data_IF_961711447045
#
_entry.id   IF_961711447045
#
_cell.length_a   1.000
_cell.length_b   1.000
_cell.length_c   1.000
_cell.angle_alpha   90.00
_cell.angle_beta   90.00
_cell.angle_gamma   90.00
#
_symmetry.space_group_name_H-M   'P 1'
#
loop_
_entity.id
_entity.type
_entity.pdbx_description
1 polymer ?
#
# COMPACT_ATOMS: atom_id res chain seq x y z
N UNK A 1 -31.64 10.06 -55.75
CA UNK A 1 -30.68 9.50 -55.26
C UNK A 1 -30.26 9.86 -54.00
N UNK A 2 -30.56 8.83 -53.07
CA UNK A 2 -30.18 9.48 -51.78
C UNK A 2 -28.92 8.38 -51.15
N UNK A 3 -27.95 9.14 -50.95
CA UNK A 3 -26.89 8.75 -50.22
C UNK A 3 -27.39 8.19 -49.22
N UNK A 4 -26.95 6.62 -48.80
CA UNK A 4 -27.39 6.54 -47.08
C UNK A 4 -26.15 7.24 -46.25
N UNK A 5 -26.28 8.05 -45.28
CA UNK A 5 -25.46 8.42 -43.96
C UNK A 5 -25.25 7.16 -42.99
N UNK A 6 -24.36 6.37 -42.69
CA UNK A 6 -24.00 5.03 -42.18
C UNK A 6 -22.40 6.04 -41.65
N UNK A 7 -23.06 7.09 -40.91
CA UNK A 7 -22.16 7.31 -39.72
C UNK A 7 -22.92 7.39 -38.33
N UNK A 8 -23.33 6.61 -37.93
CA UNK A 8 -23.18 6.59 -36.73
C UNK A 8 -22.41 5.75 -36.08
N UNK A 9 -21.20 6.77 -36.04
CA UNK A 9 -20.18 6.98 -35.29
C UNK A 9 -20.62 7.03 -34.01
N UNK A 10 -20.49 6.20 -33.31
CA UNK A 10 -20.16 5.81 -31.45
C UNK A 10 -20.47 6.74 -30.70
N UNK A 11 -21.72 7.47 -31.09
CA UNK A 11 -21.68 9.02 -30.08
C UNK A 11 -20.90 8.90 -28.69
N UNK A 12 -20.86 7.10 -28.01
CA UNK A 12 -20.70 6.24 -26.60
C UNK A 12 -18.97 6.50 -26.82
N UNK A 13 -18.34 6.38 -28.22
CA UNK A 13 -16.87 6.38 -27.92
C UNK A 13 -16.37 7.83 -27.66
N UNK A 14 -16.83 8.99 -27.75
CA UNK A 14 -16.75 10.54 -27.67
C UNK A 14 -16.58 10.68 -25.61
N UNK A 15 -17.70 10.43 -25.22
CA UNK A 15 -17.23 10.15 -23.84
C UNK A 15 -16.01 9.43 -23.27
N UNK A 16 -16.01 8.42 -23.85
CA UNK A 16 -15.07 7.73 -23.77
C UNK A 16 -13.44 7.55 -23.32
N UNK A 17 -13.21 8.34 -24.87
CA UNK A 17 -11.63 8.54 -24.77
C UNK A 17 -11.46 9.76 -23.92
N UNK A 18 -12.20 11.09 -24.05
CA UNK A 18 -11.92 12.06 -22.67
C UNK A 18 -11.72 11.59 -21.44
N UNK A 19 -12.42 10.25 -20.86
CA UNK A 19 -12.34 9.41 -19.35
C UNK A 19 -11.11 8.87 -19.54
N UNK A 20 -10.72 7.66 -20.57
CA UNK A 20 -9.21 7.32 -20.88
C UNK A 20 -8.25 8.06 -20.55
N UNK A 21 -8.23 9.64 -21.51
CA UNK A 21 -6.95 10.48 -21.12
C UNK A 21 -6.82 10.74 -19.80
N UNK A 22 -8.32 11.06 -18.73
CA UNK A 22 -8.48 12.16 -17.97
C UNK A 22 -7.23 10.57 -16.48
N UNK A 23 -7.63 9.70 -16.83
CA UNK A 23 -7.15 8.29 -16.27
C UNK A 23 -5.52 8.13 -16.48
N UNK A 24 -5.43 8.50 -17.43
CA UNK A 24 -3.90 7.95 -17.64
C UNK A 24 -3.19 9.28 -17.64
N UNK A 25 -3.50 10.57 -17.01
CA UNK A 25 -2.96 11.72 -17.03
C UNK A 25 -2.97 11.78 -14.91
N UNK A 26 -4.23 11.22 -15.24
CA UNK A 26 -3.81 10.86 -13.12
C UNK A 26 -2.79 10.66 -12.61
N UNK A 27 -2.80 8.79 -13.61
CA UNK A 27 -1.68 7.78 -12.63
C UNK A 27 -0.06 8.35 -12.88
N UNK A 28 -0.32 8.82 -14.75
CA UNK A 28 1.12 9.33 -14.73
C UNK A 28 1.46 10.61 -14.13
N UNK A 29 0.80 11.29 -13.40
CA UNK A 29 1.44 12.47 -12.81
C UNK A 29 1.84 11.83 -11.30
N UNK A 30 0.96 11.09 -10.83
CA UNK A 30 0.93 10.03 -9.48
C UNK A 30 2.30 9.78 -9.25
N UNK A 31 2.84 9.16 -10.44
CA UNK A 31 4.36 8.05 -10.82
C UNK A 31 5.37 9.25 -10.65
N UNK A 32 5.32 10.08 -11.91
CA UNK A 32 6.26 11.20 -11.85
C UNK A 32 6.69 12.17 -10.47
N UNK A 33 5.37 12.29 -9.88
CA UNK A 33 5.76 13.17 -8.91
C UNK A 33 6.37 12.27 -7.46
N UNK A 34 5.94 10.58 -7.15
CA UNK A 34 6.69 10.33 -6.34
C UNK A 34 7.62 10.11 -6.25
N UNK A 35 8.76 9.61 -7.71
CA UNK A 35 9.93 9.22 -8.50
C UNK A 35 10.40 11.31 -8.40
N UNK A 36 9.44 11.81 -8.08
CA UNK A 36 10.33 13.83 -7.99
C UNK A 36 10.69 13.55 -6.62
N UNK A 37 9.87 13.25 -6.04
CA UNK A 37 10.06 13.52 -4.43
C UNK A 37 11.51 12.34 -3.79
N UNK A 38 11.69 11.40 -4.78
CA UNK A 38 12.60 10.16 -4.56
C UNK A 38 14.08 11.04 -4.74
N UNK A 39 14.24 11.82 -5.91
CA UNK A 39 15.72 12.50 -5.61
C UNK A 39 15.57 13.74 -4.60
N UNK A 40 14.57 14.34 -4.02
CA UNK A 40 14.44 14.76 -3.15
C UNK A 40 15.44 14.59 -1.76
N UNK A 41 15.14 13.32 -1.33
CA UNK A 41 15.34 11.91 -0.08
C UNK A 41 16.47 11.56 -0.15
N UNK A 42 17.68 12.35 -0.75
CA UNK A 42 19.23 12.02 -0.39
C UNK A 42 19.55 13.17 0.42
N UNK A 43 18.50 13.81 0.61
CA UNK A 43 18.49 14.88 2.44
C UNK A 43 17.92 13.78 2.97
N UNK A 44 19.11 13.42 4.27
CA UNK A 44 18.82 12.94 5.76
C UNK A 44 17.61 12.71 6.03
N UNK A 45 17.29 11.53 6.10
CA UNK A 45 15.48 11.85 6.95
C UNK A 45 16.05 11.52 8.05
N UNK A 46 17.12 11.68 8.74
CA UNK A 46 17.39 11.36 10.38
C UNK A 46 18.08 13.02 10.91
N UNK A 47 17.80 13.83 10.13
CA UNK A 47 17.74 15.24 10.34
C UNK A 47 16.30 16.04 10.32
N UNK A 48 15.71 15.08 10.33
CA UNK A 48 14.09 15.46 10.67
C UNK A 48 13.58 15.42 12.08
N UNK A 49 13.97 16.37 13.09
CA UNK A 49 13.30 16.85 14.85
C UNK A 49 11.97 16.32 14.46
N UNK A 50 11.42 14.89 15.59
CA UNK A 50 10.00 14.74 15.49
C UNK A 50 8.87 15.89 16.08
N UNK A 51 9.34 17.04 16.31
CA UNK A 51 8.27 18.35 16.65
C UNK A 51 8.40 19.16 15.49
N UNK A 52 9.04 18.98 14.23
CA UNK A 52 8.56 18.68 12.79
C UNK A 52 7.93 18.13 12.06
N UNK A 53 7.99 17.29 12.74
CA UNK A 53 6.37 16.29 11.83
C UNK A 53 5.02 16.82 12.37
N UNK A 54 4.95 17.95 13.10
CA UNK A 54 3.48 18.62 13.30
C UNK A 54 3.64 19.85 12.61
N UNK A 55 4.77 20.82 12.20
CA UNK A 55 5.15 21.21 11.16
C UNK A 55 5.03 21.09 9.66
N UNK A 56 5.17 19.92 9.51
CA UNK A 56 5.09 19.49 7.94
C UNK A 56 3.57 19.36 7.51
N UNK A 57 2.76 20.27 7.53
CA UNK A 57 1.52 20.30 6.98
C UNK A 57 2.22 20.54 5.51
N UNK A 58 3.34 20.81 5.15
CA UNK A 58 4.03 21.50 3.68
C UNK A 58 4.58 20.34 3.06
N UNK A 59 4.32 19.05 3.85
CA UNK A 59 4.99 17.71 3.05
C UNK A 59 3.68 17.65 1.80
N UNK A 60 4.03 17.98 0.75
CA UNK A 60 3.18 18.02 -0.68
C UNK A 60 2.68 16.60 -0.93
N UNK A 61 3.47 15.58 -1.04
CA UNK A 61 3.16 14.10 -0.91
C UNK A 61 2.25 13.76 0.28
N UNK A 62 2.22 14.46 1.37
CA UNK A 62 1.28 13.46 2.36
C UNK A 62 0.24 14.31 2.05
N UNK A 63 0.12 15.57 1.81
CA UNK A 63 -1.19 15.81 1.90
C UNK A 63 -2.15 15.64 0.17
N UNK A 64 -0.77 15.44 -0.72
CA UNK A 64 -1.51 14.80 -1.48
C UNK A 64 -2.14 13.16 -1.43
N UNK A 65 -0.96 12.26 -0.44
CA UNK A 65 -1.80 10.77 -0.45
C UNK A 65 -3.10 11.03 0.40
N UNK A 66 -3.22 11.58 1.48
CA UNK A 66 -4.44 12.58 1.86
C UNK A 66 -5.71 13.10 0.71
N UNK A 67 -5.40 13.62 0.21
CA UNK A 67 -6.36 14.39 -0.90
C UNK A 67 -6.54 13.56 -2.24
N UNK A 68 -5.83 12.72 -2.35
CA UNK A 68 -5.96 11.67 -3.70
C UNK A 68 -7.13 10.53 -2.93
N UNK A 69 -7.07 10.22 -1.64
CA UNK A 69 -8.16 9.69 -0.99
C UNK A 69 -9.68 9.91 -1.26
N UNK A 70 -9.39 11.59 -1.50
CA UNK A 70 -10.92 12.18 -1.08
C UNK A 70 -11.23 12.61 -2.51
N UNK A 71 -10.84 12.71 -3.57
CA UNK A 71 -11.24 12.87 -4.84
C UNK A 71 -10.72 14.36 -5.50
N UNK A 72 -9.95 14.96 -4.29
CA UNK A 72 -9.36 16.52 -4.85
C UNK A 72 -7.99 16.57 -5.50
N UNK A 73 -8.27 16.46 -7.02
CA UNK A 73 -7.06 16.45 -7.42
C UNK A 73 -6.47 17.92 -7.74
N UNK A 74 -5.67 18.01 -6.52
CA UNK A 74 -4.34 19.13 -6.64
C UNK A 74 -3.61 18.91 -7.60
N UNK A 75 -3.47 20.56 -8.40
CA UNK A 75 -1.97 20.51 -9.66
C UNK A 75 -0.71 20.42 -8.93
N UNK A 76 -0.30 19.20 -9.38
CA UNK A 76 1.26 19.26 -9.42
C UNK A 76 1.88 20.69 -9.63
N UNK A 77 2.56 20.83 -8.46
CA UNK A 77 3.27 22.58 -9.07
C UNK A 77 5.28 22.01 -8.75
N UNK A 78 4.71 20.86 -9.86
CA UNK A 78 6.62 20.72 -9.89
C UNK A 78 7.23 21.16 -11.02
N UNK A 79 8.74 21.97 -11.34
CA UNK A 79 9.09 22.62 -12.47
C UNK A 79 8.55 21.93 -13.77
N UNK A 80 7.79 22.36 -14.91
CA UNK A 80 7.28 21.75 -16.24
C UNK A 80 8.24 20.93 -16.75
N UNK A 81 10.02 21.60 -16.82
CA UNK A 81 11.26 21.23 -17.27
C UNK A 81 11.20 19.78 -16.67
N UNK A 82 11.31 19.81 -15.07
CA UNK A 82 11.80 18.03 -15.03
C UNK A 82 10.77 17.38 -14.63
N UNK A 83 9.59 17.72 -14.74
CA UNK A 83 8.44 16.76 -15.51
C UNK A 83 8.96 16.25 -16.71
N UNK A 84 9.09 16.89 -17.69
CA UNK A 84 9.37 16.46 -18.81
C UNK A 84 10.55 15.81 -18.83
N UNK A 85 11.32 16.09 -18.26
CA UNK A 85 13.16 15.06 -18.43
C UNK A 85 12.86 13.91 -17.57
N UNK A 86 11.75 13.76 -16.62
CA UNK A 86 11.80 12.38 -16.06
C UNK A 86 11.06 11.83 -16.80
N UNK A 87 10.04 12.37 -17.07
CA UNK A 87 9.55 11.19 -18.29
C UNK A 87 10.62 11.14 -19.24
N UNK A 88 10.98 11.25 -19.24
CA UNK A 88 11.81 11.31 -21.03
C UNK A 88 13.16 10.01 -20.40
N UNK A 89 13.83 9.88 -18.88
CA UNK A 89 14.55 8.83 -18.78
C UNK A 89 13.71 7.54 -18.12
N UNK A 90 11.74 7.90 -17.71
CA UNK A 90 11.42 6.11 -17.75
C UNK A 90 10.95 6.31 -18.96
N UNK A 91 11.38 6.65 -19.81
CA UNK A 91 10.30 5.93 -20.84
C UNK A 91 12.08 5.49 -21.95
N UNK A 92 13.18 5.89 -21.53
CA UNK A 92 14.53 4.64 -21.48
C UNK A 92 14.60 3.44 -21.26
N UNK A 93 14.70 3.40 -19.41
CA UNK A 93 13.85 2.33 -18.55
C UNK A 93 13.61 2.56 -17.73
N UNK A 94 12.18 2.43 -17.22
CA UNK A 94 11.41 2.93 -16.01
C UNK A 94 12.12 1.99 -14.63
N UNK A 95 12.52 0.55 -14.79
CA UNK A 95 13.47 -0.19 -13.99
C UNK A 95 14.44 0.21 -13.55
N UNK A 96 15.12 1.03 -14.01
CA UNK A 96 16.39 1.68 -13.78
C UNK A 96 16.26 2.51 -12.92
N UNK A 97 15.44 2.69 -12.00
CA UNK A 97 15.30 3.96 -10.96
C UNK A 97 14.96 2.85 -9.95
N UNK A 98 13.74 2.50 -10.03
CA UNK A 98 13.05 1.53 -8.65
C UNK A 98 14.43 0.69 -8.32
N UNK A 99 14.32 0.82 -6.81
CA UNK A 99 14.98 -0.01 -5.98
C UNK A 99 14.42 -0.68 -5.10
N UNK A 100 13.38 -0.10 -4.62
CA UNK A 100 12.29 -0.88 -3.64
C UNK A 100 11.28 -1.15 -4.67
N UNK A 101 10.32 -2.43 -3.59
CA UNK A 101 9.22 -3.42 -4.35
C UNK A 101 8.29 -2.08 -4.27
N UNK A 102 8.06 -0.99 -3.67
CA UNK A 102 6.77 -0.22 -4.40
C UNK A 102 7.65 0.61 -5.60
N UNK A 103 8.41 1.08 -5.85
CA UNK A 103 9.07 1.41 -7.18
C UNK A 103 9.51 0.61 -8.32
N UNK A 104 9.39 -0.31 -8.09
CA UNK A 104 9.50 -1.75 -8.67
C UNK A 104 8.07 -1.53 -9.61
N UNK A 105 7.19 -2.08 -8.50
CA UNK A 105 5.47 -1.34 -8.82
C UNK A 105 5.46 -0.16 -9.75
N UNK A 106 5.94 0.75 -8.96
CA UNK A 106 5.39 2.26 -9.40
C UNK A 106 6.02 2.27 -11.01
N UNK A 107 7.34 1.43 -11.21
CA UNK A 107 8.01 1.08 -12.99
C UNK A 107 6.93 0.60 -13.37
N UNK A 108 6.02 -0.86 -13.04
CA UNK A 108 5.46 -1.58 -14.26
C UNK A 108 4.38 -0.79 -14.03
N UNK A 109 3.67 0.06 -13.33
CA UNK A 109 2.67 0.94 -13.79
C UNK A 109 2.86 1.80 -14.44
N UNK A 110 4.04 2.45 -14.51
CA UNK A 110 4.37 3.36 -16.05
C UNK A 110 4.26 2.61 -17.47
N UNK A 111 4.80 1.20 -17.58
CA UNK A 111 4.31 0.31 -18.77
C UNK A 111 3.70 0.65 -18.88
N UNK A 112 2.24 0.27 -17.66
CA UNK A 112 0.76 -0.12 -17.93
C UNK A 112 0.47 1.28 -18.95
N UNK A 113 0.14 2.29 -17.95
CA UNK A 113 -0.03 3.72 -18.60
C UNK A 113 0.38 3.69 -20.37
N UNK A 114 2.07 3.81 -20.63
CA UNK A 114 2.52 3.48 -21.69
C UNK A 114 1.81 3.00 -22.82
N UNK A 115 1.87 1.60 -22.48
CA UNK A 115 1.23 0.59 -23.55
C UNK A 115 -0.60 1.02 -23.72
N UNK A 116 -1.26 1.15 -22.70
CA UNK A 116 -2.58 2.06 -22.59
C UNK A 116 -2.69 3.28 -23.74
N UNK A 117 -1.48 4.19 -23.83
CA UNK A 117 -1.65 5.04 -24.48
C UNK A 117 -1.16 4.85 -26.37
N UNK A 118 -0.52 3.69 -26.11
CA UNK A 118 0.16 3.19 -27.47
C UNK A 118 -1.22 2.58 -28.23
N UNK A 119 -2.12 1.74 -27.47
CA UNK A 119 -3.46 0.96 -27.68
C UNK A 119 -4.50 1.98 -27.93
N UNK A 120 -4.58 3.01 -27.23
CA UNK A 120 -5.36 4.37 -27.05
C UNK A 120 -4.90 4.71 -28.88
N UNK A 121 -3.52 5.17 -29.09
CA UNK A 121 -3.23 5.64 -30.66
C UNK A 121 -3.70 4.89 -31.38
N UNK A 122 -3.70 3.15 -31.04
CA UNK A 122 -4.64 2.40 -32.35
C UNK A 122 -5.58 2.07 -32.65
N UNK A 123 -6.42 2.99 -31.77
CA UNK A 123 -8.32 3.25 -31.57
C UNK A 123 -8.92 1.97 -30.95
N UNK A 124 -7.99 1.26 -29.89
CA UNK A 124 -8.85 -0.17 -29.01
C UNK A 124 -8.89 0.82 -28.11
N UNK A 125 -10.60 1.06 -27.89
CA UNK A 125 -10.99 1.83 -26.45
C UNK A 125 -11.26 0.68 -25.84
N UNK A 126 -11.82 -0.45 -25.95
CA UNK A 126 -11.95 -1.37 -25.11
C UNK A 126 -11.01 -1.92 -24.44
N UNK A 127 -9.94 -2.78 -25.08
CA UNK A 127 -8.58 -2.83 -24.34
C UNK A 127 -8.01 -1.56 -23.72
N UNK A 128 -7.99 -0.20 -24.24
CA UNK A 128 -7.81 0.68 -22.80
C UNK A 128 -8.39 0.72 -21.50
N UNK A 129 -10.06 0.66 -21.98
CA UNK A 129 -10.51 0.30 -20.68
C UNK A 129 -10.27 -0.80 -19.72
N UNK A 130 -10.28 -1.97 -20.25
CA UNK A 130 -9.48 -3.10 -19.46
C UNK A 130 -8.45 -2.80 -18.95
N UNK A 131 -7.30 -2.31 -19.78
CA UNK A 131 -6.08 -1.52 -18.94
C UNK A 131 -6.49 -0.57 -17.80
N UNK A 132 -7.34 0.26 -18.11
CA UNK A 132 -7.39 1.62 -16.44
C UNK A 132 -7.95 0.23 -15.10
N UNK A 133 -8.81 -0.68 -15.79
CA UNK A 133 -9.14 -1.18 -14.62
C UNK A 133 -8.29 -2.05 -13.68
N UNK A 134 -7.22 -2.46 -14.61
CA UNK A 134 -5.87 -2.92 -14.37
C UNK A 134 -4.80 -2.28 -13.54
N UNK A 135 -4.91 -0.75 -14.31
CA UNK A 135 -4.22 0.21 -13.82
C UNK A 135 -4.56 0.42 -12.11
N UNK A 136 -5.80 0.79 -12.25
CA UNK A 136 -6.46 1.03 -10.97
C UNK A 136 -6.05 -0.01 -9.74
N UNK A 137 -6.22 -1.44 -10.06
CA UNK A 137 -5.89 -2.40 -9.39
C UNK A 137 -4.49 -2.12 -9.04
N UNK A 138 -3.52 -2.22 -9.33
CA UNK A 138 -2.09 -2.36 -9.17
C UNK A 138 -1.63 -0.93 -8.31
N UNK A 139 -2.46 0.03 -8.82
CA UNK A 139 -2.30 1.63 -7.76
C UNK A 139 -2.60 1.54 -6.42
N UNK A 140 -3.89 0.31 -6.12
CA UNK A 140 -4.46 0.05 -5.13
C UNK A 140 -3.65 -0.59 -4.27
N UNK A 141 -2.81 -1.82 -5.00
CA UNK A 141 -2.00 -2.33 -3.95
C UNK A 141 -0.55 -1.60 -3.75
N UNK A 142 -0.38 -1.03 -4.69
CA UNK A 142 1.03 -0.34 -4.37
C UNK A 142 0.20 0.90 -2.98
N UNK A 143 -0.98 1.89 -3.14
CA UNK A 143 -1.24 2.42 -1.82
C UNK A 143 -1.18 1.86 -0.56
N UNK A 144 -1.76 0.24 -1.05
CA UNK A 144 -1.94 -0.85 0.24
C UNK A 144 -0.64 -0.74 0.93
N UNK A 145 0.67 -1.06 0.05
CA UNK A 145 2.09 -1.33 0.39
C UNK A 145 2.35 0.01 1.39
N UNK A 146 2.47 1.03 0.74
CA UNK A 146 3.22 2.31 0.93
C UNK A 146 2.39 2.71 2.60
N UNK A 147 1.15 2.76 2.81
CA UNK A 147 0.39 2.60 4.05
C UNK A 147 0.55 1.52 5.01
N UNK A 148 1.05 0.72 4.17
CA UNK A 148 1.92 -0.34 5.32
C UNK A 148 2.98 -0.27 6.18
N UNK A 149 3.80 0.44 5.21
CA UNK A 149 4.96 0.88 5.21
C UNK A 149 5.26 2.21 6.48
N UNK A 150 3.87 2.72 6.21
CA UNK A 150 3.42 3.77 7.71
C UNK A 150 3.13 3.25 8.80
N UNK A 151 2.78 1.98 8.86
CA UNK A 151 2.36 0.92 9.87
C UNK A 151 3.34 1.02 10.88
N UNK A 152 4.70 1.03 9.97
CA UNK A 152 6.15 0.52 11.34
C UNK A 152 6.37 1.85 12.26
N UNK A 153 5.51 3.35 12.11
CA UNK A 153 6.09 4.54 12.64
C UNK A 153 4.84 5.08 13.07
N UNK A 154 3.70 4.28 13.18
CA UNK A 154 2.57 5.02 13.49
C UNK A 154 1.32 4.04 14.15
N UNK A 155 0.54 4.08 15.74
CA UNK A 155 -0.87 3.37 15.55
C UNK A 155 -1.69 2.95 14.43
N UNK A 156 -2.31 1.79 14.49
CA UNK A 156 -3.33 1.44 13.68
C UNK A 156 -4.37 2.18 13.01
N UNK A 157 -4.80 3.08 14.55
CA UNK A 157 -6.15 4.35 14.43
C UNK A 157 -5.60 5.35 13.65
N UNK A 158 -4.36 5.71 13.84
CA UNK A 158 -3.59 7.37 13.66
C UNK A 158 -3.65 7.12 12.19
N UNK A 159 -3.81 5.88 11.07
CA UNK A 159 -3.51 5.45 9.72
C UNK A 159 -4.60 4.97 9.11
N UNK A 160 -5.76 4.62 9.90
CA UNK A 160 -6.92 4.53 9.20
C UNK A 160 -6.65 3.07 8.29
N UNK A 161 -6.25 2.09 8.87
CA UNK A 161 -6.21 0.59 8.35
C UNK A 161 -7.00 -0.38 9.31
N UNK A 162 -7.84 -0.89 8.24
CA UNK A 162 -8.74 -2.11 9.11
C UNK A 162 -8.12 -3.35 8.95
N UNK A 163 -8.77 -4.32 9.95
CA UNK A 163 -7.96 -5.39 10.35
C UNK A 163 -7.70 -6.19 8.92
N UNK A 164 -8.70 -6.32 8.20
CA UNK A 164 -9.25 -6.65 6.66
C UNK A 164 -7.40 -6.25 5.93
N UNK A 165 -7.19 -5.23 5.81
CA UNK A 165 -6.20 -4.34 5.35
C UNK A 165 -4.60 -4.72 5.91
N UNK A 166 -4.56 -4.69 7.56
CA UNK A 166 -3.63 -5.18 8.16
C UNK A 166 -2.86 -6.29 7.48
N UNK A 167 -4.35 -7.38 7.91
CA UNK A 167 -3.78 -8.55 7.58
C UNK A 167 -3.53 -9.01 5.87
N UNK A 168 -4.22 -8.23 5.08
CA UNK A 168 -4.00 -8.04 3.53
C UNK A 168 -2.26 -7.93 3.04
N UNK A 169 -2.28 -6.81 3.62
CA UNK A 169 -0.91 -6.17 3.76
C UNK A 169 0.22 -7.23 4.25
N UNK A 170 -0.14 -7.80 5.32
CA UNK A 170 0.66 -8.97 6.12
C UNK A 170 1.53 -9.57 5.63
N UNK A 171 3.10 -9.45 5.97
CA UNK A 171 3.90 -9.47 6.88
C UNK A 171 4.74 -7.86 6.64
N UNK A 172 4.11 -6.65 6.81
CA UNK A 172 4.90 -5.70 6.83
C UNK A 172 6.33 -5.03 6.00
N UNK A 173 5.86 -5.69 4.82
CA UNK A 173 6.86 -5.16 3.40
C UNK A 173 8.32 -6.03 3.54
N UNK A 174 8.28 -6.98 3.07
CA UNK A 174 9.15 -8.08 2.77
C UNK A 174 10.81 -8.14 3.28
N UNK A 175 10.92 -8.93 4.03
CA UNK A 175 12.33 -9.25 4.57
C UNK A 175 13.52 -8.62 3.46
N UNK A 176 12.96 -8.86 1.89
CA UNK A 176 13.82 -8.69 0.89
C UNK A 176 14.02 -7.18 0.14
N UNK A 177 13.08 -6.32 0.68
CA UNK A 177 12.83 -5.12 0.97
C UNK A 177 14.19 -4.27 1.51
N UNK A 178 14.59 -4.78 2.71
CA UNK A 178 16.10 -4.36 3.43
C UNK A 178 17.43 -5.34 2.95
N UNK A 179 17.11 -6.61 2.44
CA UNK A 179 18.39 -7.12 1.64
C UNK A 179 18.84 -6.31 0.57
N UNK A 180 18.07 -5.33 -0.19
CA UNK A 180 18.13 -4.55 -1.05
C UNK A 180 18.69 -3.14 -0.81
N UNK A 181 18.54 -2.59 0.22
CA UNK A 181 18.94 -1.01 0.64
C UNK A 181 20.44 -1.30 1.60
N UNK A 182 21.09 -0.58 1.00
CA UNK A 182 22.59 -0.54 1.61
C UNK A 182 22.30 0.51 3.05
N UNK A 183 21.11 1.22 2.97
CA UNK A 183 21.70 1.80 4.14
C UNK A 183 20.59 1.75 5.26
N UNK A 184 19.38 -0.14 5.29
CA UNK A 184 18.54 -0.50 5.97
C UNK A 184 19.94 -1.50 7.10
N UNK A 185 19.76 -0.94 8.43
CA UNK A 185 20.91 -2.08 9.27
C UNK A 185 20.06 -3.02 9.74
N UNK A 186 20.68 -3.62 10.75
CA UNK A 186 19.83 -4.93 11.43
C UNK A 186 19.27 -4.55 12.06
N UNK A 187 19.16 -3.32 13.09
CA UNK A 187 18.33 -2.63 14.20
C UNK A 187 16.88 -2.21 13.66
N UNK A 188 16.40 -2.47 12.47
CA UNK A 188 15.62 -1.77 11.66
C UNK A 188 14.54 -3.35 11.61
N UNK A 189 15.41 -4.60 11.14
CA UNK A 189 15.04 -6.11 10.55
C UNK A 189 14.33 -6.39 12.62
N UNK A 190 15.02 -5.89 13.33
CA UNK A 190 14.44 -6.01 14.52
C UNK A 190 13.35 -5.55 15.18
N UNK A 191 13.26 -4.35 14.90
CA UNK A 191 11.91 -3.19 15.08
C UNK A 191 10.88 -4.18 14.21
N UNK A 192 10.69 -4.59 13.04
CA UNK A 192 9.89 -5.06 12.11
C UNK A 192 9.89 -6.20 12.74
N UNK A 193 10.43 -7.48 13.34
CA UNK A 193 9.97 -8.68 13.87
C UNK A 193 9.48 -8.72 15.34
N UNK A 194 9.47 -7.24 15.53
CA UNK A 194 9.06 -6.62 17.04
C UNK A 194 7.61 -6.21 16.82
N UNK A 195 7.08 -5.45 15.77
CA UNK A 195 5.77 -5.02 15.30
C UNK A 195 4.65 -6.43 14.56
N UNK A 196 5.48 -7.08 14.18
CA UNK A 196 4.72 -7.91 13.59
C UNK A 196 3.51 -9.04 14.37
N UNK A 197 3.95 -9.03 15.76
CA UNK A 197 3.20 -9.64 16.80
C UNK A 197 1.99 -9.01 17.27
N UNK A 198 2.73 -7.68 17.26
CA UNK A 198 2.14 -6.48 18.46
C UNK A 198 0.82 -5.89 17.69
N UNK A 199 1.19 -5.51 15.93
CA UNK A 199 -0.25 -5.12 15.41
C UNK A 199 -1.66 -5.34 15.69
N UNK A 200 -1.49 -6.96 15.86
CA UNK A 200 -2.49 -7.88 15.65
C UNK A 200 -3.20 -7.55 17.10
N UNK A 201 -2.12 -7.22 17.94
CA UNK A 201 -2.76 -7.11 19.63
C UNK A 201 -3.51 -6.01 19.46
N UNK A 202 -2.83 -4.68 19.00
CA UNK A 202 -3.24 -3.54 18.95
C UNK A 202 -4.43 -3.09 18.22
N UNK A 203 -4.71 -3.55 17.18
CA UNK A 203 -6.33 -3.81 16.55
C UNK A 203 -7.63 -4.40 17.39
N UNK A 204 -7.07 -5.37 17.97
CA UNK A 204 -7.48 -6.20 18.90
C UNK A 204 -7.91 -5.38 20.30
N UNK A 205 -6.83 -4.79 20.81
CA UNK A 205 -7.07 -3.10 21.61
C UNK A 205 -8.35 -2.52 21.08
N UNK A 206 -8.03 -1.98 20.22
CA UNK A 206 -8.71 -0.83 19.48
C UNK A 206 -10.30 -1.66 19.27
N UNK A 207 -10.85 -2.85 18.88
CA UNK A 207 -11.73 -3.36 18.46
C UNK A 207 -12.50 -3.54 20.03
N UNK A 208 -11.58 -4.07 21.55
CA UNK A 208 -12.19 -4.07 22.49
C UNK A 208 -12.68 -2.67 23.32
N UNK A 209 -11.68 -1.67 23.15
CA UNK A 209 -11.98 -0.22 23.68
C UNK A 209 -13.20 0.49 22.65
N UNK A 210 -13.66 0.28 21.35
CA UNK A 210 -14.81 0.11 20.34
C UNK A 210 -16.26 -0.34 21.44
N UNK A 211 -16.13 -1.15 21.97
CA UNK A 211 -16.91 -1.98 22.31
C UNK A 211 -17.21 -1.44 23.62
N UNK A 212 -16.45 -0.95 24.18
CA UNK A 212 -16.89 -0.55 25.83
C UNK A 212 -17.61 1.21 25.49
N UNK A 213 -17.02 1.91 24.89
CA UNK A 213 -17.27 2.87 24.05
C UNK A 213 -19.01 3.11 23.48
N UNK A 214 -19.40 1.84 23.04
CA UNK A 214 -20.91 1.54 22.26
C UNK A 214 -21.58 0.93 23.43
N UNK A 215 -20.99 0.79 24.50
CA UNK A 215 -22.22 -0.11 25.46
C UNK A 215 -22.37 1.26 26.81
N UNK A 216 -21.25 1.66 26.68
CA UNK A 216 -21.15 3.26 27.60
C UNK A 216 -22.32 4.04 27.12
N UNK A 217 -21.90 4.47 25.68
CA UNK A 217 -23.14 5.07 25.04
C UNK A 217 -24.64 4.83 25.33
N UNK A 218 -24.47 3.47 24.59
CA UNK A 218 -26.10 3.12 24.55
C UNK A 218 -26.61 2.61 26.04
N UNK A 219 -26.42 2.87 26.78
CA UNK A 219 -26.31 2.41 28.44
C UNK A 219 -26.64 3.11 29.22
N UNK A 220 -25.46 4.44 28.67
CA UNK A 220 -25.35 5.89 29.85
C UNK A 220 -24.42 5.03 30.96
N UNK A 221 -23.17 4.17 30.59
CA UNK A 221 -22.76 3.72 31.82
C UNK A 221 -21.62 4.02 32.00
N UNK A 222 -21.14 4.44 33.26
CA UNK A 222 -19.69 3.81 33.55
C UNK A 222 -19.72 2.99 34.77
N UNK A 223 -18.18 2.27 34.60
CA UNK A 223 -17.82 1.67 35.60
C UNK A 223 -16.98 1.83 36.66
N UNK A 224 -16.91 1.35 37.81
CA UNK A 224 -16.62 1.88 39.09
C UNK A 224 -15.20 1.59 39.02
N UNK A 225 -14.24 0.66 38.57
CA UNK A 225 -13.01 0.17 38.01
C UNK A 225 -12.94 -0.40 37.04
N UNK A 226 -11.70 -0.47 36.53
CA UNK A 226 -11.23 -1.29 35.19
C UNK A 226 -11.76 -2.78 35.43
N UNK A 227 -11.44 -3.05 36.31
CA UNK A 227 -11.66 -4.44 37.00
C UNK A 227 -13.30 -5.03 36.65
N UNK A 228 -14.09 -3.64 36.89
CA UNK A 228 -15.28 -3.92 36.43
C UNK A 228 -15.92 -4.16 34.68
N UNK A 229 -15.08 -3.42 34.40
CA UNK A 229 -15.27 -3.56 33.10
C UNK A 229 -14.62 -4.64 32.28
N UNK A 230 -13.45 -5.26 32.36
CA UNK A 230 -12.43 -6.51 32.29
C UNK A 230 -13.53 -7.70 32.62
N UNK A 231 -14.50 -7.57 33.27
CA UNK A 231 -15.53 -8.49 33.83
C UNK A 231 -16.82 -8.79 33.78
N UNK A 232 -17.64 -7.44 33.26
CA UNK A 232 -18.58 -7.08 32.50
C UNK A 232 -19.13 -7.61 31.40
N UNK A 233 -19.75 -8.75 31.66
CA UNK A 233 -20.30 -9.59 30.77
C UNK A 233 -20.79 -9.82 29.80
N UNK A 234 -21.58 -8.00 29.22
CA UNK A 234 -21.83 -7.69 27.93
C UNK A 234 -20.86 -7.48 27.51
N UNK A 235 -19.83 -6.91 27.43
CA UNK A 235 -18.17 -6.48 26.90
C UNK A 235 -17.46 -7.42 26.57
N UNK A 236 -17.48 -8.44 27.45
CA UNK A 236 -17.25 -9.74 27.26
C UNK A 236 -17.72 -10.51 25.71
N UNK A 237 -19.26 -10.56 26.47
CA UNK A 237 -19.76 -11.31 24.88
C UNK A 237 -19.58 -10.96 23.59
N UNK A 238 -19.82 -9.40 24.10
CA UNK A 238 -19.53 -8.74 21.84
C UNK A 238 -18.58 -8.28 22.18
N UNK A 239 -17.49 -8.47 22.19
CA UNK A 239 -15.85 -8.76 22.42
C UNK A 239 -16.11 -9.98 21.84
N UNK A 240 -16.47 -11.11 22.23
CA UNK A 240 -16.36 -12.45 21.87
C UNK A 240 -16.46 -13.01 20.32
N UNK A 241 -18.02 -12.51 20.03
CA UNK A 241 -18.54 -12.33 19.10
C UNK A 241 -17.99 -11.67 18.14
N UNK A 242 -17.47 -10.15 18.02
CA UNK A 242 -16.50 -9.99 17.40
C UNK A 242 -15.20 -10.53 16.98
N UNK A 243 -14.61 -11.37 18.00
CA UNK A 243 -13.46 -11.65 17.59
C UNK A 243 -14.06 -13.21 16.98
N UNK A 244 -14.79 -13.64 16.94
CA UNK A 244 -14.81 -15.10 16.83
C UNK A 244 -14.44 -15.60 15.45
N UNK A 245 -14.81 -14.71 14.36
CA UNK A 245 -14.70 -15.40 13.14
C UNK A 245 -13.35 -14.53 12.37
N UNK A 246 -12.32 -13.90 13.23
CA UNK A 246 -11.12 -13.34 12.68
C UNK A 246 -10.52 -14.28 12.62
N UNK A 247 -9.93 -15.78 13.27
CA UNK A 247 -8.76 -16.39 12.91
C UNK A 247 -8.84 -16.94 11.59
N UNK A 248 -10.31 -17.08 11.12
CA UNK A 248 -10.79 -17.29 9.62
C UNK A 248 -9.95 -16.08 8.46
N UNK A 249 -11.47 -15.14 8.95
CA UNK A 249 -11.29 -13.76 8.44
C UNK A 249 -9.74 -13.47 7.82
N UNK A 250 -8.80 -13.42 9.23
CA UNK A 250 -7.52 -13.33 8.55
C UNK A 250 -6.31 -13.60 8.43
N UNK A 251 -6.90 -15.38 8.24
CA UNK A 251 -6.00 -16.13 7.20
C UNK A 251 -6.51 -15.92 5.66
N UNK A 252 -7.96 -16.06 5.74
CA UNK A 252 -8.35 -15.76 4.29
C UNK A 252 -7.61 -14.12 3.71
N UNK A 253 -7.61 -13.36 4.58
CA UNK A 253 -7.47 -11.96 3.86
C UNK A 253 -5.56 -12.00 3.49
N UNK A 254 -4.73 -13.15 4.63
CA UNK A 254 -3.58 -12.99 4.39
C UNK A 254 -3.13 -13.73 2.39
N UNK A 255 -3.74 -14.82 3.26
CA UNK A 255 -3.44 -15.93 1.36
C UNK A 255 -4.19 -15.29 0.29
N UNK A 256 -5.17 -14.29 0.47
CA UNK A 256 -5.49 -13.05 -0.88
C UNK A 256 -4.22 -12.52 -0.85
N UNK A 257 -3.69 -11.81 -0.17
CA UNK A 257 -2.66 -10.33 -0.30
C UNK A 257 -1.63 -11.15 -0.78
N UNK A 258 -1.27 -12.07 0.14
CA UNK A 258 0.14 -13.34 -0.97
C UNK A 258 -0.30 -13.77 -2.37
N UNK A 259 -1.36 -14.22 -3.11
CA UNK A 259 -1.52 -14.32 -3.79
C UNK A 259 -1.78 -13.59 -4.82
N UNK A 260 -2.26 -12.09 -4.76
CA UNK A 260 -2.13 -11.32 -5.97
C UNK A 260 -0.73 -10.25 -5.29
N UNK A 261 -0.20 -10.05 -4.84
CA UNK A 261 1.49 -9.67 -4.60
C UNK A 261 2.09 -10.66 -5.64
N UNK A 262 1.98 -11.92 -5.43
CA UNK A 262 2.90 -12.81 -5.89
C UNK A 262 2.63 -12.55 -7.62
N UNK A 263 1.36 -12.62 -8.02
CA UNK A 263 0.70 -12.21 -9.31
C UNK A 263 1.56 -10.92 -9.82
N UNK A 264 1.54 -9.77 -9.30
CA UNK A 264 1.74 -8.48 -9.40
C UNK A 264 3.30 -8.65 -9.60
N UNK A 265 4.13 -9.00 -8.49
CA UNK A 265 5.46 -9.00 -9.34
C UNK A 265 5.89 -9.87 -10.54
N UNK A 266 5.31 -11.05 -10.30
CA UNK A 266 5.80 -12.04 -11.32
C UNK A 266 5.29 -11.33 -12.93
N UNK A 267 4.18 -10.54 -13.11
CA UNK A 267 4.11 -9.49 -14.23
C UNK A 267 4.96 -8.59 -14.41
N UNK A 268 5.08 -7.94 -13.41
CA UNK A 268 6.32 -6.59 -13.05
C UNK A 268 7.66 -7.32 -14.14
N UNK A 269 8.22 -8.51 -13.13
CA UNK A 269 9.24 -9.36 -13.43
C UNK A 269 9.01 -9.50 -15.27
N UNK A 270 7.61 -10.33 -16.15
CA UNK A 270 7.82 -10.07 -17.13
C UNK A 270 7.87 -9.22 -17.79
N UNK A 271 7.53 -7.60 -17.28
CA UNK A 271 7.47 -6.67 -18.30
C UNK A 271 8.70 -6.48 -18.36
N UNK A 272 9.45 -6.31 -17.25
CA UNK A 272 10.99 -6.06 -17.11
C UNK A 272 12.16 -6.79 -17.91
N UNK A 273 11.70 -8.40 -18.27
CA UNK A 273 12.16 -9.36 -18.71
C UNK A 273 12.43 -9.13 -20.67
N UNK A 274 10.76 -8.46 -20.66
CA UNK A 274 10.76 -8.16 -22.31
C UNK A 274 11.49 -6.64 -22.47
N UNK A 275 11.27 -5.63 -21.58
CA UNK A 275 12.15 -4.52 -21.70
C UNK A 275 13.72 -4.70 -21.78
N UNK A 276 14.10 -6.00 -21.21
CA UNK A 276 15.57 -6.43 -21.36
C UNK A 276 15.98 -6.59 -22.88
N UNK A 277 14.89 -7.42 -23.21
CA UNK A 277 14.91 -8.12 -24.16
C UNK A 277 14.91 -7.32 -25.39
N UNK A 278 13.89 -6.29 -25.72
CA UNK A 278 13.12 -5.79 -26.49
C UNK A 278 13.75 -4.07 -26.70
N UNK A 279 13.96 -3.45 -25.73
CA UNK A 279 13.96 -2.04 -25.34
C UNK A 279 15.34 -1.39 -26.24
N UNK A 280 14.97 -1.22 -27.53
CA UNK A 280 15.85 -0.75 -28.45
C UNK A 280 17.46 -0.04 -28.24
N UNK A 281 16.53 1.20 -27.32
CA UNK A 281 17.65 2.15 -26.57
C UNK A 281 18.39 1.78 -25.59
N UNK A 282 18.54 0.53 -24.67
CA UNK A 282 19.01 0.03 -23.63
C UNK A 282 20.01 -1.24 -24.53
N UNK A 283 19.45 -1.92 -25.10
CA UNK A 283 20.42 -2.84 -26.19
C UNK A 283 21.13 -2.36 -26.93
N UNK A 284 21.28 -0.60 -27.67
CA UNK A 284 21.64 -0.19 -28.44
C UNK A 284 23.17 0.35 -28.41
N UNK A 285 23.29 0.95 -26.69
CA UNK A 285 24.92 2.15 -27.15
C UNK A 285 25.49 0.77 -25.77
N UNK A 286 26.93 0.36 -26.52
CA UNK A 286 27.81 0.20 -24.79
C UNK A 286 27.68 0.99 -23.78
N UNK A 287 27.40 2.11 -23.56
CA UNK A 287 27.39 2.99 -22.49
C UNK A 287 26.32 2.59 -21.88
N UNK A 288 25.23 1.64 -22.13
CA UNK A 288 24.29 1.61 -21.06
C UNK A 288 24.79 0.33 -20.51
N UNK A 289 25.96 -0.06 -20.49
CA UNK A 289 26.09 -1.74 -19.86
C UNK A 289 25.71 -1.75 -18.72
N UNK A 290 25.90 -0.61 -17.45
CA UNK A 290 25.44 -0.76 -16.27
C UNK A 290 24.20 -0.38 -16.47
N UNK A 291 23.28 0.57 -16.87
CA UNK A 291 21.65 0.54 -17.01
C UNK A 291 21.24 -0.53 -17.00
N UNK A 292 21.55 -1.35 -18.21
CA UNK A 292 21.23 -3.22 -18.39
C UNK A 292 21.88 -4.03 -16.80
N UNK A 293 22.88 -3.85 -15.88
CA UNK A 293 23.30 -4.69 -14.92
C UNK A 293 22.34 -4.30 -13.94
N UNK A 294 21.76 -2.84 -13.75
CA UNK A 294 21.02 -2.50 -12.99
C UNK A 294 19.81 -3.21 -13.06
N UNK A 295 19.26 -3.02 -14.00
CA UNK A 295 17.55 -3.67 -14.28
C UNK A 295 17.66 -5.56 -14.28
N UNK A 296 18.85 -5.97 -14.44
CA UNK A 296 19.19 -7.36 -14.03
C UNK A 296 19.12 -7.43 -12.79
N UNK A 297 19.81 -6.84 -11.97
CA UNK A 297 19.66 -6.87 -10.17
C UNK A 297 18.14 -6.91 -10.07
N UNK A 298 17.28 -6.14 -10.53
CA UNK A 298 16.31 -5.25 -10.55
C UNK A 298 15.21 -6.85 -10.39
N UNK A 299 15.71 -7.72 -12.15
CA UNK A 299 14.84 -9.26 -12.08
C UNK A 299 15.32 -9.94 -10.87
N UNK A 300 16.31 -9.91 -10.33
CA UNK A 300 16.73 -11.23 -9.19
C UNK A 300 16.05 -10.58 -7.74
N UNK A 301 15.65 -9.12 -7.69
CA UNK A 301 14.98 -8.28 -6.71
C UNK A 301 13.87 -9.39 -6.66
N UNK A 302 12.75 -9.05 -8.23
CA UNK A 302 11.73 -9.57 -7.95
C UNK A 302 11.37 -10.75 -8.12
N UNK A 303 12.11 -11.88 -8.14
CA UNK A 303 12.53 -13.10 -7.96
C UNK A 303 12.22 -13.77 -6.54
N UNK A 304 13.24 -12.83 -5.44
CA UNK A 304 12.96 -12.63 -4.10
C UNK A 304 11.72 -12.07 -3.34
N UNK A 305 11.42 -11.23 -4.31
CA UNK A 305 9.76 -10.80 -4.06
C UNK A 305 8.83 -11.60 -3.91
N UNK A 306 8.82 -12.90 -5.33
CA UNK A 306 7.81 -13.98 -5.62
C UNK A 306 8.24 -14.82 -4.54
N UNK A 307 9.40 -15.40 -4.02
CA UNK A 307 9.68 -16.43 -3.39
C UNK A 307 9.35 -15.72 -1.91
N UNK A 308 9.47 -15.16 -1.63
CA UNK A 308 8.55 -14.54 -0.06
C UNK A 308 7.47 -14.81 -0.04
N UNK A 309 6.97 -14.11 -0.79
CA UNK A 309 5.28 -13.99 -1.18
C UNK A 309 4.68 -16.03 -0.89
N UNK A 310 5.77 -16.43 -2.00
CA UNK A 310 5.55 -18.39 -1.37
C UNK A 310 5.57 -18.73 -0.36
N UNK A 311 6.55 -18.00 0.55
CA UNK A 311 7.22 -18.74 1.57
C UNK A 311 6.46 -18.75 2.64
N UNK A 312 5.71 -17.13 2.54
CA UNK A 312 4.58 -17.09 3.48
C UNK A 312 3.20 -17.36 3.46
N UNK A 313 2.82 -17.69 2.27
CA UNK A 313 1.22 -18.09 2.22
C UNK A 313 1.84 -19.69 2.36
N UNK A 314 2.61 -20.32 2.27
CA UNK A 314 3.12 -21.82 2.85
C UNK A 314 2.91 -21.77 4.30
N UNK A 315 3.87 -21.15 5.03
CA UNK A 315 3.59 -20.87 6.54
C UNK A 315 2.19 -20.70 7.08
N UNK A 316 1.28 -19.69 6.42
CA UNK A 316 0.02 -19.38 6.91
C UNK A 316 -0.59 -20.88 6.75
N UNK A 317 -0.51 -21.44 5.97
CA UNK A 317 -1.32 -22.79 5.47
C UNK A 317 -0.56 -23.68 6.67
N UNK A 318 0.21 -24.19 6.95
CA UNK A 318 1.27 -24.72 8.08
C UNK A 318 0.70 -24.26 9.71
N UNK A 319 0.11 -22.97 9.04
CA UNK A 319 0.05 -22.37 10.58
C UNK A 319 0.87 -22.15 11.54
N UNK A 320 2.34 -22.17 10.96
CA UNK A 320 3.17 -21.37 11.91
C UNK A 320 3.17 -19.89 12.36
N UNK A 321 1.77 -19.18 12.14
CA UNK A 321 2.08 -18.21 12.24
C UNK A 321 0.68 -17.92 13.51
N UNK A 322 0.90 -18.40 14.72
CA UNK A 322 0.12 -18.67 15.93
C UNK A 322 -0.84 -17.74 16.08
N UNK A 323 0.09 -15.90 15.78
CA UNK A 323 -0.79 -14.30 16.15
C UNK A 323 -2.13 -14.76 15.44
N UNK A 324 -2.32 -14.89 14.55
CA UNK A 324 -3.28 -15.08 13.48
C UNK A 324 -4.77 -16.14 14.22
N UNK A 325 -4.32 -16.83 14.82
CA UNK A 325 -5.36 -17.70 15.42
C UNK A 325 -6.02 -17.12 16.64
N UNK A 326 -5.27 -15.86 16.96
CA UNK A 326 -5.54 -15.39 18.86
C UNK A 326 -6.99 -14.80 18.33
N UNK A 327 -8.40 -15.35 18.80
CA UNK A 327 -9.81 -14.84 19.39
C UNK A 327 -10.41 -14.98 20.83
N UNK A 328 -8.80 -14.75 21.32
CA UNK A 328 -9.14 -14.26 23.07
C UNK A 328 -7.94 -14.02 23.51
N UNK A 329 -8.41 -12.97 24.44
CA UNK A 329 -7.03 -12.65 25.63
C UNK A 329 -7.72 -12.92 27.35
N UNK A 330 -6.51 -13.21 27.95
CA UNK A 330 -6.85 -13.27 29.50
C UNK A 330 -7.39 -11.90 29.82
N UNK A 331 -7.81 -11.88 31.33
CA UNK A 331 -8.53 -10.56 31.96
C UNK A 331 -7.31 -9.51 32.01
N UNK A 332 -6.06 -9.62 32.41
CA UNK A 332 -4.37 -9.15 33.02
C UNK A 332 -3.92 -8.77 31.52
N UNK A 333 -4.28 -8.87 29.94
CA UNK A 333 -3.90 -8.34 28.80
C UNK A 333 -5.23 -7.41 28.91
N UNK A 334 -6.24 -7.59 29.01
CA UNK A 334 -7.15 -6.77 28.49
C UNK A 334 -7.22 -5.98 29.76
N UNK A 335 -6.92 -5.83 30.83
CA UNK A 335 -6.81 -4.65 32.16
C UNK A 335 -5.44 -4.11 31.22
N UNK A 336 -4.43 -4.55 31.45
CA UNK A 336 -3.13 -3.71 31.07
C UNK A 336 -3.61 -2.89 29.14
N UNK A 337 -4.50 -3.13 28.67
CA UNK A 337 -4.60 -2.31 27.42
C UNK A 337 -5.44 -1.01 28.39
N UNK A 338 -6.37 -1.25 29.25
CA UNK A 338 -7.06 -0.16 29.59
C UNK A 338 -6.30 0.57 30.57
N UNK A 339 -5.50 0.47 31.56
CA UNK A 339 -4.84 0.60 32.37
C UNK A 339 -3.56 1.67 32.23
N UNK A 340 -3.15 1.53 30.70
CA UNK A 340 -2.08 2.71 30.47
C UNK A 340 -2.64 3.24 29.62
N UNK A 341 -3.88 3.88 29.63
CA UNK A 341 -4.43 5.01 28.36
C UNK A 341 -5.55 6.00 29.45
N UNK A 342 -5.02 6.65 30.13
CA UNK A 342 -5.04 7.92 31.02
C UNK A 342 -6.88 8.62 30.82
N UNK A 343 -6.67 9.27 29.09
CA UNK A 343 -8.00 9.88 28.95
C UNK A 343 -9.48 8.46 28.86
N UNK A 344 -9.17 7.70 28.70
CA UNK A 344 -9.93 6.50 28.36
C UNK A 344 -10.15 6.38 30.04
N UNK A 345 -9.48 6.15 30.90
CA UNK A 345 -9.91 5.84 32.29
C UNK A 345 -10.84 6.66 32.88
N UNK A 346 -10.68 8.43 32.55
CA UNK A 346 -11.59 9.48 32.66
C UNK A 346 -12.80 9.13 32.18
N UNK A 347 -12.81 9.30 31.35
CA UNK A 347 -14.26 9.39 30.39
C UNK A 347 -15.20 7.79 31.09
N UNK A 348 -14.96 6.55 30.97
CA UNK A 348 -15.37 5.33 31.46
C UNK A 348 -15.29 5.38 33.00
N UNK A 349 -14.61 5.64 33.28
CA UNK A 349 -14.25 5.05 35.06
C UNK A 349 -15.33 6.49 35.97
N UNK A 350 -15.79 6.22 36.94
CA UNK A 350 -16.77 6.86 37.36
C UNK A 350 -15.62 7.26 38.87
N UNK A 351 -15.54 8.68 38.95
CA UNK A 351 -14.83 9.62 39.95
C UNK A 351 -14.88 9.22 41.25
#
# INVERSE_FOLDING_TARGET
MGFPSDHQEDKTNNEKIPYIIEQLGIYERYILDRYSHQKRDYIDPISIDPNHIVSNVNNEAFKYEYLYDKGEHTRVITPYDDYLYLRDELIKNPFEIGKMPEELLLSYLFCLCKDTREILWNGDIQACLSQIEKIEKVNKLLQGLLKNASYLLFSPEDCGITNREMMYFYPLGQQARYVADPDFGEDMIELFNKNKSSQLNEWHRTLFIKVIKEISCEKNKKWNAVNAIVKDPIVKTQFREIMKDQPKQNLDYALAGRRDYKQLYSQAKDRLEKELKKNAWLNSYASNTERRSHAQERLKHLDMLIAEQETLEKNFKLGKYTFIKRNSYSDDVIREWIENDEDFIKEFIQA
#
